data_IF_784390592532
#
_entry.id   IF_784390592532
#
_cell.length_a   1.000
_cell.length_b   1.000
_cell.length_c   1.000
_cell.angle_alpha   90.00
_cell.angle_beta   90.00
_cell.angle_gamma   90.00
#
_symmetry.space_group_name_H-M   'P 1'
#
loop_
_entity.id
_entity.type
_entity.pdbx_description
1 polymer ?
#
# COMPACT_ATOMS: atom_id res chain seq x y z
N UNK A 1 -7.85 13.75 -14.85
CA UNK A 1 -7.11 13.97 -14.61
C UNK A 1 -6.16 13.16 -13.53
N UNK A 2 -4.83 12.29 -13.59
CA UNK A 2 -4.20 11.57 -12.85
C UNK A 2 -3.63 12.14 -11.48
N UNK A 3 -4.23 11.45 -10.28
CA UNK A 3 -3.75 12.00 -9.35
C UNK A 3 -2.79 10.58 -8.63
N UNK A 4 -2.30 10.73 -7.56
CA UNK A 4 -1.60 9.38 -6.43
C UNK A 4 -1.19 8.07 -7.44
N UNK A 5 -0.23 9.03 -8.24
CA UNK A 5 0.32 7.73 -9.14
C UNK A 5 1.81 7.28 -8.39
N UNK A 6 1.33 6.00 -8.95
CA UNK A 6 2.70 5.03 -8.49
C UNK A 6 3.08 4.19 -9.50
N UNK A 7 4.41 4.18 -10.13
CA UNK A 7 5.18 3.76 -11.02
C UNK A 7 5.99 2.59 -10.51
N UNK A 8 5.59 1.22 -11.61
CA UNK A 8 6.69 0.15 -11.56
C UNK A 8 7.10 -0.36 -13.07
N UNK A 9 7.74 -1.11 -12.84
CA UNK A 9 8.16 -2.13 -13.86
C UNK A 9 8.13 -3.30 -14.24
N UNK A 10 7.79 -3.89 -15.46
CA UNK A 10 7.36 -5.43 -15.48
C UNK A 10 8.76 -5.83 -15.40
N UNK A 11 8.62 -7.40 -15.74
CA UNK A 11 9.61 -8.06 -15.92
C UNK A 11 10.44 -8.08 -16.87
N UNK A 12 9.67 -7.63 -18.16
CA UNK A 12 10.66 -6.83 -19.30
C UNK A 12 11.06 -5.74 -19.24
N UNK A 13 10.98 -4.52 -18.32
CA UNK A 13 11.41 -3.25 -18.16
C UNK A 13 10.78 -2.38 -18.46
N UNK A 14 9.41 -2.46 -18.90
CA UNK A 14 8.15 -1.89 -19.29
C UNK A 14 7.85 -1.28 -18.27
N UNK A 15 7.23 0.31 -18.43
CA UNK A 15 6.33 0.78 -17.33
C UNK A 15 4.66 0.70 -17.33
N UNK A 16 4.67 0.50 -16.36
CA UNK A 16 2.95 0.44 -15.89
C UNK A 16 2.65 1.45 -14.84
N UNK A 17 1.50 1.62 -14.50
CA UNK A 17 1.23 3.32 -13.99
C UNK A 17 0.05 2.92 -13.46
N UNK A 18 0.05 2.36 -11.85
CA UNK A 18 -1.85 3.08 -11.43
C UNK A 18 -1.94 4.60 -11.21
N UNK A 19 -3.18 5.04 -11.27
CA UNK A 19 -3.42 6.27 -10.79
C UNK A 19 -4.83 6.37 -10.77
N UNK A 20 -4.91 7.47 -9.49
CA UNK A 20 -6.96 7.94 -9.19
C UNK A 20 -6.94 8.70 -10.29
N UNK A 21 -7.95 8.36 -11.15
CA UNK A 21 -8.66 9.55 -11.93
C UNK A 21 -9.65 10.21 -11.56
N UNK A 22 -9.16 11.47 -11.04
CA UNK A 22 -10.19 12.51 -10.02
C UNK A 22 -11.37 13.10 -11.16
N UNK A 23 -11.80 13.19 -12.25
CA UNK A 23 -13.25 13.29 -12.75
C UNK A 23 -13.72 12.40 -13.16
N UNK A 24 -13.46 10.96 -12.86
CA UNK A 24 -14.26 9.86 -12.86
C UNK A 24 -14.53 9.11 -11.35
N UNK A 25 -13.46 9.24 -10.59
CA UNK A 25 -13.31 8.60 -9.52
C UNK A 25 -12.74 7.27 -9.21
N UNK A 26 -12.67 6.96 -10.23
CA UNK A 26 -12.14 5.46 -10.69
C UNK A 26 -10.32 5.61 -10.54
N UNK A 27 -9.89 3.91 -10.08
CA UNK A 27 -9.08 3.40 -9.73
C UNK A 27 -8.62 3.16 -11.46
N UNK A 28 -7.61 3.47 -12.10
CA UNK A 28 -7.11 3.18 -13.74
C UNK A 28 -5.53 2.84 -13.14
N UNK A 29 -4.93 1.43 -14.10
CA UNK A 29 -3.80 1.29 -14.63
C UNK A 29 -3.74 1.34 -16.11
N UNK A 30 -2.35 1.68 -16.24
CA UNK A 30 -1.99 1.92 -17.65
C UNK A 30 -0.63 1.28 -17.49
N UNK A 31 -0.56 0.24 -18.99
CA UNK A 31 0.55 -0.34 -18.74
C UNK A 31 0.93 -0.41 -20.46
N UNK A 32 2.36 0.26 -20.67
CA UNK A 32 2.77 0.26 -21.74
C UNK A 32 3.29 -1.18 -22.57
N UNK A 33 2.99 -1.61 -23.52
CA UNK A 33 2.87 -2.32 -24.24
C UNK A 33 3.81 -2.29 -25.42
N UNK A 34 5.06 -1.80 -25.36
CA UNK A 34 5.87 -1.36 -26.55
C UNK A 34 5.89 -0.38 -27.59
N UNK A 35 4.49 -0.50 -28.08
CA UNK A 35 4.00 0.88 -28.40
C UNK A 35 3.10 1.31 -28.63
N UNK A 36 2.35 1.32 -27.44
CA UNK A 36 0.67 2.46 -27.09
C UNK A 36 0.50 2.01 -25.69
N UNK A 37 0.07 2.93 -24.93
CA UNK A 37 -0.54 2.64 -23.53
C UNK A 37 -1.55 2.27 -23.62
N UNK A 38 -1.74 1.13 -22.84
CA UNK A 38 -3.41 -0.03 -22.23
C UNK A 38 -3.55 0.59 -21.27
N UNK A 39 -4.94 1.07 -21.25
CA UNK A 39 -5.16 1.96 -20.24
C UNK A 39 -6.67 0.99 -19.89
N UNK A 40 -7.18 0.62 -18.29
CA UNK A 40 -7.78 0.00 -17.89
C UNK A 40 -8.26 0.89 -16.67
N UNK A 41 -9.63 0.39 -16.66
CA UNK A 41 -10.07 0.58 -15.06
C UNK A 41 -10.25 -0.37 -14.55
N UNK A 42 -9.35 -0.36 -13.05
CA UNK A 42 -9.20 -1.07 -11.61
C UNK A 42 -10.46 -1.45 -11.63
N UNK A 43 -10.85 -0.19 -10.90
CA UNK A 43 -12.21 -0.50 -9.62
C UNK A 43 -12.45 0.75 -10.02
N UNK A 44 -14.27 1.31 -9.96
CA UNK A 44 -14.87 2.03 -10.17
C UNK A 44 -16.32 2.41 -9.47
N UNK A 45 -15.71 1.10 -8.60
CA UNK A 45 -16.95 0.95 -7.26
C UNK A 45 -17.04 2.14 -5.96
N UNK A 46 -17.51 3.21 -6.95
CA UNK A 46 -17.55 4.71 -5.92
C UNK A 46 -15.98 5.37 -6.38
N UNK A 47 -16.16 6.45 -4.86
CA UNK A 47 -14.86 7.32 -4.90
C UNK A 47 -13.58 6.83 -4.58
N UNK A 48 -13.00 5.65 -5.34
CA UNK A 48 -11.69 4.56 -5.10
C UNK A 48 -10.52 5.23 -6.06
N UNK A 49 -9.00 4.63 -5.16
CA UNK A 49 -7.92 4.99 -5.94
C UNK A 49 -6.85 5.78 -5.38
N UNK A 50 -7.61 6.46 -4.24
CA UNK A 50 -6.59 7.50 -3.84
C UNK A 50 -5.45 7.14 -2.53
N UNK A 51 -4.52 7.99 -2.39
CA UNK A 51 -3.47 7.22 -1.62
C UNK A 51 -2.74 5.52 -1.89
N UNK A 52 -2.78 5.54 -3.27
CA UNK A 52 -2.44 4.13 -3.58
C UNK A 52 -1.18 3.98 -3.57
N UNK A 53 -0.22 2.51 -3.79
CA UNK A 53 0.72 2.01 -4.08
C UNK A 53 0.78 0.88 -4.59
N UNK A 54 1.77 0.73 -5.30
CA UNK A 54 1.65 -0.33 -6.90
C UNK A 54 2.85 -1.08 -6.10
N UNK A 55 3.07 -2.35 -6.75
CA UNK A 55 4.54 -3.29 -6.85
C UNK A 55 3.71 -4.09 -7.61
N UNK A 56 4.92 -4.76 -8.95
CA UNK A 56 5.16 -5.67 -9.11
C UNK A 56 5.82 -7.24 -8.83
N UNK A 57 4.92 -8.48 -9.17
CA UNK A 57 5.32 -9.60 -8.71
C UNK A 57 6.81 -10.07 -9.94
N UNK A 58 7.25 -11.15 -9.67
CA UNK A 58 8.41 -11.59 -10.27
C UNK A 58 8.14 -12.14 -11.88
N UNK A 59 6.84 -12.22 -11.87
CA UNK A 59 6.45 -12.15 -13.01
C UNK A 59 5.66 -10.86 -14.07
N UNK A 60 5.90 -9.88 -13.14
CA UNK A 60 5.72 -8.53 -13.61
C UNK A 60 4.39 -8.31 -14.33
N UNK A 61 3.47 -9.11 -13.15
CA UNK A 61 2.19 -8.55 -13.03
C UNK A 61 1.57 -7.65 -11.76
N UNK A 62 0.20 -6.57 -11.86
CA UNK A 62 0.65 -5.43 -10.77
C UNK A 62 0.03 -5.66 -10.12
N UNK A 63 0.40 -5.71 -8.95
CA UNK A 63 -0.63 -5.05 -7.31
C UNK A 63 -0.97 -4.12 -6.48
N UNK A 64 -2.03 -3.57 -6.14
CA UNK A 64 -2.44 -1.98 -6.49
C UNK A 64 -2.93 -2.38 -4.81
N UNK A 65 -2.87 -1.64 -3.97
CA UNK A 65 -3.50 -1.61 -2.34
C UNK A 65 -3.56 0.05 -2.59
N UNK A 66 -5.00 0.51 -2.41
CA UNK A 66 -5.44 2.04 -2.40
C UNK A 66 -6.26 2.35 -1.44
N UNK A 67 -7.07 3.30 -1.42
CA UNK A 67 -7.97 3.75 -0.43
C UNK A 67 -9.55 3.75 -1.50
N UNK A 68 -10.86 3.28 -0.59
CA UNK A 68 -12.03 3.47 -0.94
C UNK A 68 -12.55 4.68 -0.13
N UNK A 69 -12.51 5.90 -0.97
CA UNK A 69 -12.91 7.26 -0.04
C UNK A 69 -14.43 6.85 -0.02
N UNK A 70 -15.42 6.71 -0.55
CA UNK A 70 -16.51 5.83 -0.54
C UNK A 70 -16.80 4.85 0.73
N UNK A 71 -16.22 3.91 0.82
CA UNK A 71 -16.48 3.27 1.94
C UNK A 71 -15.09 3.45 3.38
N UNK A 72 -14.52 4.00 2.92
CA UNK A 72 -13.78 4.59 3.73
C UNK A 72 -12.66 3.33 4.29
N UNK A 73 -12.60 2.27 3.53
CA UNK A 73 -11.85 1.22 3.11
C UNK A 73 -10.39 1.17 2.82
N UNK A 74 -9.52 -0.01 3.09
CA UNK A 74 -8.26 -0.16 2.22
C UNK A 74 -8.95 -1.00 1.49
N UNK A 75 -8.53 -0.92 0.22
CA UNK A 75 -8.36 -2.38 -0.94
C UNK A 75 -7.26 -2.61 -1.13
N UNK A 76 -7.19 -3.98 -1.79
CA UNK A 76 -6.16 -4.55 -2.73
C UNK A 76 -6.40 -4.93 -3.83
N UNK A 77 -5.82 -4.48 -5.11
CA UNK A 77 -6.00 -4.99 -6.52
C UNK A 77 -5.42 -5.96 -6.97
N UNK A 78 -5.52 -7.16 -7.54
CA UNK A 78 -4.19 -8.06 -8.12
C UNK A 78 -4.26 -8.99 -9.87
N UNK A 79 -3.51 -8.41 -10.48
CA UNK A 79 -3.85 -8.30 -11.71
C UNK A 79 -3.88 -9.94 -11.94
N UNK A 80 -4.70 -10.84 -12.40
CA UNK A 80 -4.83 -12.10 -12.58
C UNK A 80 -4.39 -12.96 -14.27
N UNK A 81 -3.43 -12.25 -14.88
CA UNK A 81 -3.55 -12.03 -16.07
C UNK A 81 -4.89 -11.24 -17.44
N UNK A 82 -6.17 -11.88 -16.80
CA UNK A 82 -7.13 -11.66 -17.34
C UNK A 82 -8.54 -11.08 -17.04
N UNK A 83 -7.86 -10.53 -15.75
CA UNK A 83 -8.51 -9.48 -15.18
C UNK A 83 -8.30 -9.27 -13.94
N UNK A 84 -9.05 -8.17 -12.85
CA UNK A 84 -8.69 -7.56 -11.54
C UNK A 84 -9.40 -8.22 -10.72
N UNK A 85 -8.58 -8.93 -9.54
CA UNK A 85 -8.92 -9.56 -8.39
C UNK A 85 -9.08 -8.61 -7.38
N UNK A 86 -9.93 -8.07 -7.05
CA UNK A 86 -10.31 -7.13 -5.83
C UNK A 86 -10.84 -7.41 -4.56
N UNK A 87 -10.23 -7.16 -3.87
CA UNK A 87 -10.51 -7.58 -2.02
C UNK A 87 -9.94 -6.05 -0.95
N UNK A 88 -11.24 -6.27 -0.25
CA UNK A 88 -11.31 -5.32 1.18
C UNK A 88 -10.10 -5.77 2.06
N UNK A 89 -9.25 -5.33 2.47
CA UNK A 89 -7.88 -5.57 3.14
C UNK A 89 -8.60 -4.81 4.69
N UNK A 90 -8.88 -4.03 4.87
CA UNK A 90 -9.56 -3.53 6.45
C UNK A 90 -10.76 -2.62 6.05
N UNK A 91 -11.57 -2.39 6.62
CA UNK A 91 -13.53 -2.12 6.93
C UNK A 91 -13.51 -1.24 8.07
N UNK A 92 -12.66 -1.45 8.87
CA UNK A 92 -12.98 -1.09 10.53
C UNK A 92 -12.46 0.56 10.75
N UNK A 93 -13.39 1.84 9.84
CA UNK A 93 -13.21 2.91 10.06
C UNK A 93 -12.67 3.89 9.04
N UNK A 94 -11.93 4.71 8.87
CA UNK A 94 -11.35 5.98 7.55
C UNK A 94 -10.04 5.26 7.57
N UNK A 95 -9.83 3.97 6.82
CA UNK A 95 -8.32 3.33 6.40
C UNK A 95 -8.28 3.09 5.44
N UNK A 96 -6.73 2.46 5.13
CA UNK A 96 -5.63 2.95 3.99
C UNK A 96 -5.28 4.35 3.23
N UNK A 97 -5.36 5.32 3.93
CA UNK A 97 -4.66 6.53 3.59
C UNK A 97 -3.20 6.14 3.60
N UNK A 98 -2.50 6.99 2.66
CA UNK A 98 -1.07 6.92 2.41
C UNK A 98 -0.20 5.10 2.95
N UNK A 99 -1.21 4.17 1.94
CA UNK A 99 -0.64 3.03 1.75
C UNK A 99 0.72 2.91 1.01
N UNK A 100 1.20 2.09 1.82
CA UNK A 100 2.73 1.51 0.82
C UNK A 100 2.55 0.08 0.94
N UNK A 101 3.10 -0.87 -0.36
CA UNK A 101 2.86 -1.97 -0.66
C UNK A 101 4.01 -2.37 -1.07
N UNK A 102 4.60 -3.17 -0.69
CA UNK A 102 5.59 -4.35 -1.13
C UNK A 102 4.97 -5.67 -1.15
N UNK A 103 6.09 -6.75 -1.91
CA UNK A 103 5.81 -8.41 -2.35
C UNK A 103 6.84 -9.00 -1.07
N UNK A 104 6.69 -10.17 -1.26
CA UNK A 104 7.82 -10.92 -0.15
C UNK A 104 7.90 -12.07 -1.37
N UNK A 105 9.42 -12.60 -1.51
CA UNK A 105 9.74 -13.61 -2.01
C UNK A 105 9.14 -14.71 -2.56
N UNK A 106 7.66 -15.07 -2.26
CA UNK A 106 6.45 -15.59 -2.52
C UNK A 106 5.55 -14.60 -3.55
N UNK A 107 5.81 -13.09 -3.51
CA UNK A 107 5.16 -12.08 -4.11
C UNK A 107 3.91 -11.78 -3.16
N UNK A 108 3.65 -12.40 -1.70
CA UNK A 108 2.29 -12.08 -1.01
C UNK A 108 2.56 -10.63 -0.84
N UNK A 109 1.44 -10.13 -0.73
CA UNK A 109 1.49 -8.65 -0.30
C UNK A 109 1.76 -8.64 1.41
N UNK A 110 2.59 -7.49 1.41
CA UNK A 110 2.70 -6.49 2.90
C UNK A 110 1.92 -5.03 2.51
N UNK A 111 1.08 -4.68 3.28
CA UNK A 111 0.96 -3.01 3.47
C UNK A 111 1.11 -2.68 4.54
N UNK A 112 1.92 -1.55 4.78
CA UNK A 112 1.59 -0.41 5.61
C UNK A 112 1.08 0.98 5.23
N UNK A 113 -0.13 1.11 6.41
CA UNK A 113 -1.22 2.11 5.98
C UNK A 113 -1.75 2.50 7.22
N UNK A 114 -2.32 3.73 7.20
CA UNK A 114 -2.86 4.78 8.36
C UNK A 114 -4.42 4.73 8.59
N UNK A 115 -4.82 4.45 9.60
CA UNK A 115 -6.79 4.46 9.72
C UNK A 115 -6.61 6.14 10.29
N UNK A 116 -6.94 6.89 9.87
CA UNK A 116 -7.02 8.33 10.36
C UNK A 116 -8.41 8.54 10.97
N UNK A 117 -9.32 7.38 11.16
CA UNK A 117 -10.31 7.70 12.30
C UNK A 117 -9.87 7.60 13.69
N UNK A 118 -8.40 6.62 13.99
CA UNK A 118 -8.20 6.33 15.33
C UNK A 118 -7.06 6.82 15.56
N UNK A 119 -6.22 7.44 14.26
CA UNK A 119 -5.12 7.95 14.33
C UNK A 119 -3.62 6.68 14.66
N UNK A 120 -3.81 5.67 13.71
CA UNK A 120 -2.82 4.22 13.90
C UNK A 120 -2.16 4.08 12.69
N UNK A 121 -1.00 3.63 12.79
CA UNK A 121 -0.04 3.49 11.76
C UNK A 121 -0.63 1.42 12.11
N UNK A 122 -0.86 0.90 10.85
CA UNK A 122 -1.42 -0.47 10.68
C UNK A 122 -0.71 -0.79 9.69
N UNK A 123 -0.35 -2.16 10.18
CA UNK A 123 0.45 -3.27 8.87
C UNK A 123 -0.50 -4.63 8.33
N UNK A 124 -0.59 -4.57 7.49
CA UNK A 124 -1.27 -5.70 7.11
C UNK A 124 -0.58 -6.91 6.36
N UNK A 125 -0.89 -8.03 6.74
CA UNK A 125 0.05 -9.00 5.43
C UNK A 125 -1.05 -10.20 5.18
N UNK A 126 -0.46 -10.72 3.98
CA UNK A 126 -1.65 -12.05 3.44
C UNK A 126 -1.12 -13.01 3.85
N UNK A 127 -2.39 -14.34 4.31
CA UNK A 127 -1.51 -15.54 5.04
C UNK A 127 -2.52 -16.66 3.81
N UNK A 128 -2.18 -17.59 3.90
CA UNK A 128 -2.92 -18.74 3.93
C UNK A 128 -3.82 -18.10 3.95
N UNK A 129 -4.65 -17.75 4.92
CA UNK A 129 -6.48 -18.07 5.29
C UNK A 129 -7.01 -16.77 5.10
N UNK A 130 -6.39 -15.39 4.95
CA UNK A 130 -6.43 -14.10 4.52
C UNK A 130 -5.39 -13.37 4.57
N UNK A 131 -6.11 -11.86 5.27
CA UNK A 131 -5.54 -11.09 5.56
C UNK A 131 -5.80 -10.73 7.09
N UNK A 132 -3.91 -10.78 7.67
CA UNK A 132 -3.77 -10.49 9.46
C UNK A 132 -3.57 -9.07 8.82
N UNK A 133 -4.15 -8.33 10.23
CA UNK A 133 -3.42 -6.93 10.74
C UNK A 133 -3.10 -6.46 11.94
N UNK A 134 -2.37 -5.87 12.27
CA UNK A 134 -1.94 -4.78 13.31
C UNK A 134 -1.39 -3.66 13.77
N UNK A 135 -1.58 -3.15 14.68
CA UNK A 135 -1.17 -2.06 15.17
C UNK A 135 0.14 -1.94 15.54
N UNK A 136 0.68 -1.14 14.57
CA UNK A 136 2.37 -1.17 14.83
C UNK A 136 2.27 0.28 15.85
N UNK A 137 1.61 1.50 15.56
CA UNK A 137 1.04 2.72 16.62
C UNK A 137 0.40 3.43 16.40
N UNK A 138 -0.36 3.72 18.06
CA UNK A 138 -1.32 4.24 18.33
C UNK A 138 -1.14 5.61 18.59
N UNK A 139 -2.02 6.96 18.20
CA UNK A 139 -1.75 8.28 19.58
C UNK A 139 -2.06 9.18 18.51
N UNK A 140 -2.20 10.43 18.94
CA UNK A 140 -3.18 11.82 18.28
C UNK A 140 -2.01 11.99 17.31
N UNK A 141 -2.29 11.66 15.98
CA UNK A 141 -1.73 12.46 14.68
C UNK A 141 -0.58 11.71 14.25
N UNK A 142 -0.64 10.42 14.61
CA UNK A 142 0.62 9.01 14.32
C UNK A 142 0.29 8.96 12.57
N UNK A 143 1.45 8.72 12.05
CA UNK A 143 1.86 8.25 10.87
C UNK A 143 1.19 9.10 9.62
N UNK A 144 1.17 10.20 9.10
CA UNK A 144 1.00 11.24 8.23
C UNK A 144 1.40 10.91 6.98
N UNK A 145 2.44 9.82 6.45
CA UNK A 145 2.75 9.33 5.58
C UNK A 145 3.90 7.75 6.35
N UNK A 146 3.96 6.99 5.47
CA UNK A 146 4.71 5.87 6.13
C UNK A 146 5.40 5.39 4.73
N UNK A 147 6.58 4.83 4.32
CA UNK A 147 7.01 3.61 3.68
C UNK A 147 7.61 2.43 4.26
N UNK A 148 7.26 1.35 3.68
CA UNK A 148 7.65 0.12 4.10
C UNK A 148 8.24 -0.47 2.96
N UNK A 149 9.50 -1.20 3.06
CA UNK A 149 10.36 -1.69 2.65
C UNK A 149 10.54 -3.67 3.14
N UNK A 150 10.68 -4.40 2.74
CA UNK A 150 11.37 -6.06 3.30
C UNK A 150 12.54 -5.82 3.14
N UNK A 151 13.36 -6.10 4.30
CA UNK A 151 14.99 -6.74 4.29
C UNK A 151 15.17 -8.29 3.03
N UNK A 152 15.80 -8.95 3.49
CA UNK A 152 16.17 -9.32 2.73
C UNK A 152 15.86 -10.98 3.37
N UNK A 153 15.25 -10.83 4.72
CA UNK A 153 14.76 -12.15 5.02
C UNK A 153 13.60 -12.13 5.19
N UNK A 154 12.52 -10.95 4.58
CA UNK A 154 10.88 -10.83 4.85
C UNK A 154 10.40 -9.71 5.59
N UNK A 155 11.52 -9.65 6.50
CA UNK A 155 10.97 -8.32 7.82
C UNK A 155 10.74 -7.02 7.14
N UNK A 156 9.26 -6.59 7.96
CA UNK A 156 8.83 -5.19 7.43
C UNK A 156 9.69 -4.44 8.27
N UNK A 157 9.95 -3.29 7.15
CA UNK A 157 10.86 -2.46 8.08
C UNK A 157 9.98 -1.30 7.17
N UNK A 158 8.93 -0.50 8.34
CA UNK A 158 8.38 0.72 8.35
C UNK A 158 8.57 2.11 8.81
N UNK A 159 9.23 3.18 7.88
CA UNK A 159 9.48 4.53 8.46
C UNK A 159 8.43 4.62 8.10
N UNK A 160 8.12 6.28 9.33
CA UNK A 160 6.96 7.01 9.51
C UNK A 160 7.53 8.30 10.16
N UNK A 161 6.64 9.53 10.05
CA UNK A 161 6.78 10.59 10.38
C UNK A 161 5.94 10.46 12.06
N UNK A 162 6.56 10.42 12.95
CA UNK A 162 5.49 10.72 14.50
C UNK A 162 5.41 12.27 15.03
N UNK A 163 4.48 12.78 14.66
CA UNK A 163 4.31 14.05 15.12
C UNK A 163 4.27 14.67 16.74
N UNK A 164 4.05 13.38 17.33
CA UNK A 164 3.86 13.55 19.09
C UNK A 164 5.20 14.23 19.20
N UNK A 165 6.49 13.42 18.84
CA UNK A 165 7.85 13.40 19.21
C UNK A 165 8.43 14.47 18.05
N UNK A 166 8.04 14.94 16.85
CA UNK A 166 8.35 15.39 15.52
C UNK A 166 9.98 14.65 14.93
N UNK A 167 9.48 13.76 15.18
CA UNK A 167 10.62 12.56 14.48
C UNK A 167 10.53 11.95 13.69
N UNK A 168 11.44 11.27 12.62
CA UNK A 168 11.38 10.06 11.83
C UNK A 168 11.64 8.81 12.70
N UNK A 169 10.76 7.92 12.85
CA UNK A 169 10.93 6.70 13.06
C UNK A 169 11.18 5.50 12.13
N UNK A 170 11.43 4.15 12.94
CA UNK A 170 11.47 3.02 12.16
C UNK A 170 10.77 1.72 13.22
N UNK A 171 10.24 1.27 12.84
CA UNK A 171 9.31 -0.03 12.77
C UNK A 171 9.62 -1.26 12.41
N UNK A 172 10.12 -2.28 13.12
CA UNK A 172 10.54 -3.21 12.71
C UNK A 172 9.78 -4.53 13.04
N UNK A 173 9.13 -5.08 11.81
CA UNK A 173 7.88 -6.18 12.14
C UNK A 173 8.76 -7.65 11.87
N UNK A 174 8.99 -8.53 13.04
CA UNK A 174 9.19 -9.77 13.13
C UNK A 174 8.28 -10.57 12.84
N UNK A 175 8.76 -11.92 11.44
CA UNK A 175 7.74 -12.89 10.83
C UNK A 175 6.59 -13.01 12.02
N UNK A 176 7.04 -13.27 13.05
CA UNK A 176 6.12 -13.87 14.57
C UNK A 176 5.96 -12.84 15.56
N UNK A 177 5.71 -11.68 14.61
CA UNK A 177 5.01 -10.43 15.87
C UNK A 177 5.34 -10.00 16.96
N UNK A 178 6.58 -9.44 17.04
CA UNK A 178 7.50 -8.90 17.91
C UNK A 178 7.53 -7.60 17.57
N UNK A 179 7.14 -6.33 18.04
CA UNK A 179 7.26 -5.49 17.41
C UNK A 179 8.29 -4.37 18.36
N UNK A 180 9.51 -3.72 18.27
CA UNK A 180 10.47 -3.27 18.78
C UNK A 180 10.20 -1.70 17.98
N UNK A 181 9.81 -0.50 18.70
CA UNK A 181 10.08 0.48 17.58
C UNK A 181 11.74 0.96 17.96
N UNK A 182 12.34 1.14 17.11
CA UNK A 182 13.74 2.09 17.19
C UNK A 182 13.76 3.84 16.89
N UNK A 183 14.27 4.74 17.97
CA UNK A 183 14.03 5.38 17.89
C UNK A 183 15.29 6.15 17.47
N UNK A 184 15.15 6.95 15.77
CA UNK A 184 16.53 7.47 15.80
C UNK A 184 16.40 9.04 16.09
N UNK A 185 16.85 8.94 17.24
CA UNK A 185 17.64 10.51 17.93
C UNK A 185 18.14 11.13 17.35
N UNK A 186 17.82 12.25 17.46
CA UNK A 186 19.15 13.23 17.01
C UNK A 186 20.67 13.40 17.54
N UNK A 187 21.91 13.12 17.22
CA UNK A 187 22.58 13.38 18.03
C UNK A 187 22.74 14.60 18.78
N UNK A 188 22.38 14.94 19.74
CA UNK A 188 23.03 16.28 20.27
C UNK A 188 23.77 15.78 21.18
#
# INVERSE_FOLDING_TARGET
>A
MGRHASLVLNAQGDPQIAYYDAGQGDLKHAAWTGSAWLVQTVDSAGNVGSYLSQAADAQGASRIAYYDAGQGDLKYAAWTGSGWHIQTVDATGNIGVHASLALDELGRPRIAYTNAGSDELRYAWWTAVGWEIQVVRSGKNTAASSSLALDENGRARISFYDPAWRHLRLASIEPFGVYLPFLMGDPN
#
